data_IF_598814985596
#
_entry.id   IF_598814985596
#
_cell.length_a   1.000
_cell.length_b   1.000
_cell.length_c   1.000
_cell.angle_alpha   90.00
_cell.angle_beta   90.00
_cell.angle_gamma   90.00
#
_symmetry.space_group_name_H-M   'P 1'
#
loop_
_entity.id
_entity.type
_entity.pdbx_description
1 polymer ?
#
# COMPACT_ATOMS: atom_id res chain seq x y z
N UNK A 1 -20.07 -9.83 -14.53
CA UNK A 1 -19.99 -8.55 -13.21
C UNK A 1 -18.79 -8.64 -13.45
N UNK A 2 -18.64 -7.26 -13.37
CA UNK A 2 -16.53 -6.47 -12.87
C UNK A 2 -16.93 -6.49 -11.52
N UNK A 3 -16.52 -7.74 -10.95
CA UNK A 3 -15.51 -7.69 -9.56
C UNK A 3 -14.80 -6.94 -9.60
N UNK A 4 -15.27 -5.75 -8.63
CA UNK A 4 -14.83 -4.39 -8.34
C UNK A 4 -13.81 -5.16 -7.47
N UNK A 5 -11.98 -4.75 -7.85
CA UNK A 5 -10.93 -5.22 -7.38
C UNK A 5 -11.23 -4.36 -5.72
N UNK A 6 -11.02 -5.84 -4.83
CA UNK A 6 -11.34 -5.22 -3.74
C UNK A 6 -10.07 -5.24 -3.44
N UNK A 7 -9.14 -4.32 -3.74
CA UNK A 7 -8.05 -3.60 -3.21
C UNK A 7 -8.51 -2.72 -1.82
N UNK A 8 -8.23 -4.15 -1.02
CA UNK A 8 -8.65 -3.57 0.60
C UNK A 8 -7.63 -2.05 0.82
N UNK A 9 -8.00 -1.61 1.16
CA UNK A 9 -6.87 -0.07 1.79
C UNK A 9 -5.96 -0.56 2.47
N UNK A 10 -4.98 -0.45 2.08
CA UNK A 10 -3.70 -1.24 3.45
C UNK A 10 -3.61 -0.25 3.68
N UNK A 11 -3.56 0.13 4.97
CA UNK A 11 -3.22 1.24 6.19
C UNK A 11 -1.30 1.04 6.45
N UNK A 12 -0.87 2.22 6.55
CA UNK A 12 0.67 2.16 7.01
C UNK A 12 0.59 1.37 8.46
N UNK A 13 1.42 1.10 8.85
CA UNK A 13 1.62 0.27 10.11
C UNK A 13 2.32 0.97 11.37
N UNK A 14 2.24 2.43 10.78
CA UNK A 14 3.02 3.20 12.24
C UNK A 14 2.34 4.39 11.91
N UNK A 15 1.56 4.77 11.17
CA UNK A 15 0.98 6.00 11.09
C UNK A 15 -0.92 5.79 10.61
N UNK A 16 -1.18 4.52 10.67
CA UNK A 16 -2.43 4.20 10.03
C UNK A 16 -3.07 5.14 9.37
N UNK A 17 -2.50 5.64 8.32
CA UNK A 17 -2.30 6.12 7.21
C UNK A 17 -2.96 5.34 5.75
N UNK A 18 -3.70 5.83 4.94
CA UNK A 18 -3.74 4.99 3.32
C UNK A 18 -2.45 5.05 2.73
N UNK A 19 -2.22 3.95 2.46
CA UNK A 19 -0.71 3.44 1.86
C UNK A 19 -1.42 3.70 0.55
N UNK A 20 -0.55 4.30 -0.05
CA UNK A 20 -0.46 4.76 -1.80
C UNK A 20 0.28 3.18 -2.50
N UNK A 21 0.05 2.79 -3.49
CA UNK A 21 0.42 1.53 -4.27
C UNK A 21 1.22 2.33 -5.55
N UNK A 22 2.08 2.20 -5.87
CA UNK A 22 2.94 2.79 -6.99
C UNK A 22 3.73 1.75 -7.38
N UNK A 23 3.30 1.16 -8.64
CA UNK A 23 4.23 -0.06 -9.43
C UNK A 23 4.36 -1.39 -8.51
N UNK A 24 3.21 -1.75 -7.93
CA UNK A 24 3.31 -2.53 -6.98
C UNK A 24 3.81 -2.76 -5.15
N UNK A 25 4.55 -1.51 -5.51
CA UNK A 25 4.77 -0.94 -4.00
C UNK A 25 4.11 -0.12 -3.16
N UNK A 26 3.93 -0.29 -2.19
CA UNK A 26 3.23 -0.13 -0.74
C UNK A 26 3.81 1.30 -0.63
N UNK A 27 3.81 2.47 -0.61
CA UNK A 27 4.48 3.47 0.25
C UNK A 27 3.36 4.53 1.10
N UNK A 28 4.09 5.05 2.20
CA UNK A 28 3.40 5.52 2.77
C UNK A 28 3.78 6.98 2.22
N UNK A 29 2.87 8.16 2.54
CA UNK A 29 3.33 9.64 1.96
C UNK A 29 3.49 10.48 3.39
N UNK A 30 2.47 9.79 4.57
CA UNK A 30 2.95 10.91 5.40
C UNK A 30 4.47 10.44 6.47
N UNK A 31 4.89 9.14 6.43
CA UNK A 31 5.35 8.74 6.99
C UNK A 31 7.14 8.04 5.88
N UNK A 32 7.10 8.44 5.56
CA UNK A 32 7.78 7.40 3.89
C UNK A 32 8.38 6.46 4.24
N UNK A 33 7.38 5.47 4.85
CA UNK A 33 7.19 4.14 4.61
C UNK A 33 7.20 3.15 3.39
N UNK A 34 8.08 2.28 3.20
CA UNK A 34 7.86 1.72 1.78
C UNK A 34 7.82 0.02 1.95
N UNK A 35 7.22 -0.32 1.90
CA UNK A 35 6.70 -1.90 1.47
C UNK A 35 7.86 -2.58 0.81
N UNK A 36 8.79 -2.36 0.83
CA UNK A 36 10.25 -3.41 -0.10
C UNK A 36 9.99 -4.74 0.23
N UNK A 37 8.70 -5.46 -0.32
CA UNK A 37 9.13 -6.74 -0.29
C UNK A 37 9.72 -7.14 -1.90
N UNK A 38 11.15 -6.61 -1.86
CA UNK A 38 11.77 -7.48 -3.15
C UNK A 38 12.09 -8.65 -2.69
N UNK A 39 11.26 -9.43 -3.29
CA UNK A 39 11.20 -11.01 -3.38
C UNK A 39 12.10 -11.16 -4.72
N UNK A 40 12.41 -12.19 -4.72
CA UNK A 40 13.87 -12.33 -5.60
C UNK A 40 12.78 -13.31 -6.66
#
# INVERSE_FOLDING_TARGET
MLQSPHHGTRHCPRCETTLSNVQGVDTCPECRWIDGRTDR
#
